data_IF_625850314489
#
_entry.id   IF_625850314489
#
_cell.length_a   1.000
_cell.length_b   1.000
_cell.length_c   1.000
_cell.angle_alpha   90.00
_cell.angle_beta   90.00
_cell.angle_gamma   90.00
#
_symmetry.space_group_name_H-M   'P 1'
#
loop_
_entity.id
_entity.type
_entity.pdbx_description
1 polymer ?
#
# COMPACT_ATOMS: atom_id res chain seq x y z
N UNK A 1 -11.87 -19.59 -35.79
CA UNK A 1 -12.52 -18.25 -34.41
C UNK A 1 -12.70 -19.21 -33.08
N UNK A 2 -12.65 -20.44 -33.16
CA UNK A 2 -12.86 -21.14 -32.08
C UNK A 2 -11.55 -21.37 -30.84
N UNK A 3 -10.29 -20.82 -31.55
CA UNK A 3 -9.29 -21.05 -30.42
C UNK A 3 -9.04 -20.06 -30.18
N UNK A 4 -9.11 -18.76 -30.54
CA UNK A 4 -9.13 -17.20 -30.01
C UNK A 4 -10.15 -17.01 -28.39
N UNK A 5 -11.35 -18.03 -28.50
CA UNK A 5 -12.25 -17.69 -27.49
C UNK A 5 -11.97 -18.49 -26.75
N UNK A 6 -11.44 -20.03 -26.79
CA UNK A 6 -10.89 -20.65 -26.09
C UNK A 6 -9.44 -19.88 -24.93
N UNK A 7 -8.91 -19.55 -25.78
CA UNK A 7 -7.76 -18.25 -25.21
C UNK A 7 -7.61 -17.37 -24.03
N UNK A 8 -9.04 -16.67 -24.81
CA UNK A 8 -9.52 -15.33 -24.16
C UNK A 8 -10.17 -16.08 -22.88
N UNK A 9 -11.30 -17.01 -22.80
CA UNK A 9 -11.60 -17.79 -21.93
C UNK A 9 -10.34 -18.28 -20.47
N UNK A 10 -8.99 -18.37 -21.14
CA UNK A 10 -8.21 -19.21 -20.25
C UNK A 10 -7.56 -17.47 -19.63
N UNK A 11 -7.23 -16.83 -20.41
CA UNK A 11 -7.06 -15.53 -19.84
C UNK A 11 -7.87 -14.55 -19.07
N UNK A 12 -8.99 -14.23 -19.61
CA UNK A 12 -10.28 -13.96 -18.61
C UNK A 12 -10.99 -14.50 -17.51
N UNK A 13 -10.99 -15.58 -17.25
CA UNK A 13 -11.59 -16.36 -16.34
C UNK A 13 -12.89 -15.98 -16.88
N UNK A 14 -13.56 -17.43 -16.60
CA UNK A 14 -15.04 -17.92 -17.34
C UNK A 14 -15.98 -16.73 -16.82
N UNK A 15 -16.31 -16.06 -15.82
CA UNK A 15 -16.71 -15.09 -15.68
C UNK A 15 -17.09 -14.08 -16.21
N UNK A 16 -15.46 -13.21 -16.20
CA UNK A 16 -15.27 -11.85 -17.43
C UNK A 16 -15.93 -12.39 -18.90
N UNK A 17 -15.27 -13.57 -18.84
CA UNK A 17 -15.74 -13.64 -20.32
C UNK A 17 -17.30 -14.36 -20.37
N UNK A 18 -18.11 -14.46 -19.56
CA UNK A 18 -19.59 -14.40 -20.39
C UNK A 18 -20.01 -13.04 -19.86
N UNK A 19 -19.55 -12.52 -18.93
CA UNK A 19 -19.87 -11.31 -19.20
C UNK A 19 -19.41 -9.98 -20.16
N UNK A 20 -18.29 -10.51 -20.94
CA UNK A 20 -18.31 -9.16 -22.37
C UNK A 20 -19.10 -10.52 -23.39
N UNK A 21 -19.37 -11.31 -23.25
CA UNK A 21 -20.33 -11.74 -24.30
C UNK A 21 -21.74 -11.26 -24.51
N UNK A 22 -21.78 -11.54 -23.14
CA UNK A 22 -23.31 -10.53 -22.84
C UNK A 22 -23.14 -9.56 -23.46
N UNK A 23 -22.35 -8.50 -22.97
CA UNK A 23 -22.04 -7.54 -23.18
C UNK A 23 -22.10 -7.19 -24.73
N UNK A 24 -21.47 -8.15 -25.37
CA UNK A 24 -21.24 -7.65 -27.30
C UNK A 24 -22.60 -8.25 -27.77
N UNK A 25 -23.77 -8.55 -27.34
CA UNK A 25 -25.12 -8.69 -27.80
C UNK A 25 -26.02 -7.32 -26.88
N UNK A 26 -25.56 -6.40 -26.79
CA UNK A 26 -26.09 -4.98 -26.48
C UNK A 26 -26.28 -4.15 -27.84
N UNK A 27 -27.41 -3.86 -27.97
CA UNK A 27 -27.50 -3.49 -29.12
C UNK A 27 -27.86 -2.34 -29.53
N UNK A 28 -28.16 -1.18 -28.62
CA UNK A 28 -27.35 0.29 -28.07
C UNK A 28 -26.11 0.50 -27.73
N UNK A 29 -25.54 0.87 -28.63
CA UNK A 29 -24.04 2.16 -29.19
C UNK A 29 -23.49 2.38 -27.63
N UNK A 30 -24.37 3.01 -27.23
CA UNK A 30 -24.09 4.19 -25.78
C UNK A 30 -24.17 2.98 -24.85
N UNK A 31 -25.61 1.93 -24.60
CA UNK A 31 -25.72 1.44 -23.52
C UNK A 31 -24.25 -0.28 -23.27
N UNK A 32 -23.87 -0.21 -24.55
CA UNK A 32 -22.53 -1.00 -24.60
C UNK A 32 -21.27 -0.51 -24.01
N UNK A 33 -21.03 0.64 -24.46
CA UNK A 33 -19.82 1.19 -23.95
C UNK A 33 -19.93 2.02 -22.71
N UNK A 34 -21.02 2.15 -21.76
CA UNK A 34 -21.18 2.30 -20.33
C UNK A 34 -21.19 0.97 -19.78
N UNK A 35 -21.77 0.12 -20.50
CA UNK A 35 -21.84 -1.01 -20.13
C UNK A 35 -20.39 -1.53 -19.75
N UNK A 36 -19.67 -1.55 -20.72
CA UNK A 36 -17.63 -2.01 -21.23
C UNK A 36 -17.00 -0.84 -19.87
N UNK A 37 -17.36 0.09 -19.56
CA UNK A 37 -16.56 1.00 -18.92
C UNK A 37 -17.18 0.34 -17.62
N UNK A 38 -18.13 0.17 -16.90
CA UNK A 38 -18.42 -0.56 -15.91
C UNK A 38 -17.63 -1.50 -15.85
N UNK A 39 -17.89 -2.52 -16.93
CA UNK A 39 -16.64 -4.17 -16.84
C UNK A 39 -15.22 -3.50 -16.09
N UNK A 40 -14.86 -2.97 -17.22
CA UNK A 40 -13.44 -2.01 -16.94
C UNK A 40 -13.02 -1.64 -15.31
N UNK A 41 -14.30 -0.77 -14.84
CA UNK A 41 -14.14 -0.25 -13.52
C UNK A 41 -14.15 -1.55 -12.68
N UNK A 42 -15.28 -3.04 -13.15
CA UNK A 42 -14.86 -3.96 -11.69
C UNK A 42 -13.45 -4.70 -12.00
N UNK A 43 -12.93 -5.04 -13.39
CA UNK A 43 -11.72 -5.57 -13.25
C UNK A 43 -10.89 -4.26 -12.31
N UNK A 44 -10.60 -3.48 -12.64
CA UNK A 44 -9.42 -2.48 -11.83
C UNK A 44 -10.17 -2.74 -10.00
N UNK A 45 -11.13 -2.96 -9.81
CA UNK A 45 -11.60 -3.41 -8.40
C UNK A 45 -11.08 -4.42 -7.72
N UNK A 46 -11.06 -5.49 -8.51
CA UNK A 46 -10.56 -6.82 -8.49
C UNK A 46 -9.29 -6.61 -8.83
N UNK A 47 -8.30 -6.08 -8.93
CA UNK A 47 -6.93 -6.07 -8.98
C UNK A 47 -6.33 -6.50 -10.61
N UNK A 48 -7.08 -6.71 -11.25
CA UNK A 48 -7.29 -7.13 -12.82
C UNK A 48 -6.64 -5.98 -13.66
N UNK A 49 -5.90 -5.14 -13.60
CA UNK A 49 -5.16 -3.77 -14.14
C UNK A 49 -4.70 -4.06 -15.50
N UNK A 50 -4.01 -4.83 -15.69
CA UNK A 50 -4.08 -4.59 -17.37
C UNK A 50 -5.13 -5.14 -18.35
N UNK A 51 -6.37 -5.75 -17.71
CA UNK A 51 -7.60 -5.60 -18.47
C UNK A 51 -8.64 -4.44 -18.48
N UNK A 52 -8.41 -3.80 -17.46
CA UNK A 52 -9.17 -2.10 -16.94
C UNK A 52 -8.17 -1.21 -17.84
N UNK A 53 -6.97 -1.73 -18.36
CA UNK A 53 -6.08 -0.69 -18.94
C UNK A 53 -6.86 -0.72 -20.34
N UNK A 54 -6.92 -2.14 -21.01
CA UNK A 54 -7.34 -2.36 -21.93
C UNK A 54 -8.63 -1.67 -22.25
N UNK A 55 -9.36 -1.59 -21.83
CA UNK A 55 -10.91 -1.45 -21.50
C UNK A 55 -11.17 -0.15 -21.88
N UNK A 56 -10.21 0.82 -20.99
CA UNK A 56 -10.03 2.04 -20.84
C UNK A 56 -9.40 2.79 -21.80
N UNK A 57 -8.58 2.01 -22.30
CA UNK A 57 -7.59 2.26 -24.06
C UNK A 57 -8.55 1.96 -25.21
N UNK A 58 -9.54 0.82 -25.08
CA UNK A 58 -10.14 1.00 -26.25
C UNK A 58 -11.59 1.82 -26.38
N UNK A 59 -11.81 2.20 -24.98
CA UNK A 59 -13.25 3.15 -24.87
C UNK A 59 -12.56 4.55 -24.96
N UNK A 60 -11.40 5.07 -24.79
CA UNK A 60 -10.66 6.12 -25.14
C UNK A 60 -11.11 6.26 -26.91
N UNK A 61 -9.94 5.24 -27.31
CA UNK A 61 -9.73 5.26 -29.07
C UNK A 61 -10.99 5.65 -30.13
N UNK A 62 -12.20 6.26 -29.54
CA UNK A 62 -13.01 6.83 -30.27
C UNK A 62 -14.48 5.61 -30.16
N UNK A 63 -15.41 6.08 -29.33
CA UNK A 63 -16.83 5.44 -28.71
C UNK A 63 -17.63 6.36 -29.69
N UNK A 64 -17.25 7.66 -29.93
CA UNK A 64 -18.59 8.55 -30.31
C UNK A 64 -19.46 9.32 -29.39
N UNK A 65 -18.99 8.89 -28.04
CA UNK A 65 -19.56 9.61 -27.10
C UNK A 65 -18.61 10.22 -26.38
N UNK A 66 -18.51 11.52 -25.91
CA UNK A 66 -17.42 12.15 -25.50
C UNK A 66 -17.34 12.20 -23.80
N UNK A 67 -18.28 12.12 -23.26
CA UNK A 67 -19.17 11.87 -21.73
C UNK A 67 -17.96 10.38 -21.22
N UNK A 68 -18.10 9.10 -22.08
CA UNK A 68 -17.71 7.83 -21.61
C UNK A 68 -15.99 7.91 -21.98
N UNK A 69 -15.79 8.62 -22.81
CA UNK A 69 -13.98 8.88 -23.57
C UNK A 69 -13.63 9.19 -22.29
N UNK A 70 -14.06 10.76 -21.88
CA UNK A 70 -13.68 11.82 -20.84
C UNK A 70 -13.31 11.13 -19.80
N UNK A 71 -14.19 10.10 -18.83
CA UNK A 71 -14.33 9.16 -18.17
C UNK A 71 -13.36 7.85 -18.45
N UNK A 72 -13.36 7.32 -19.28
CA UNK A 72 -12.33 6.45 -19.79
C UNK A 72 -10.62 6.61 -19.62
N UNK A 73 -10.46 8.04 -20.33
CA UNK A 73 -9.24 8.78 -19.71
C UNK A 73 -9.02 9.21 -18.25
N UNK A 74 -10.40 9.64 -17.70
CA UNK A 74 -8.92 9.97 -16.16
C UNK A 74 -9.30 8.75 -15.54
N UNK A 75 -9.88 7.68 -15.62
CA UNK A 75 -9.74 6.26 -15.27
C UNK A 75 -7.90 5.79 -15.43
N UNK A 76 -7.93 5.59 -17.01
CA UNK A 76 -6.96 5.47 -17.53
C UNK A 76 -5.39 5.70 -16.92
N UNK A 77 -5.78 7.71 -16.83
CA UNK A 77 -4.74 8.24 -15.99
C UNK A 77 -4.73 7.78 -14.75
N UNK A 78 -5.40 7.98 -14.05
CA UNK A 78 -5.71 7.51 -12.03
C UNK A 78 -4.95 6.04 -12.34
N UNK A 79 -5.04 4.63 -12.51
CA UNK A 79 -4.50 4.00 -13.00
C UNK A 79 -2.74 3.89 -13.18
N UNK A 80 -2.55 4.66 -14.00
CA UNK A 80 -0.68 5.62 -14.46
C UNK A 80 -0.13 6.31 -13.63
N UNK A 81 -1.29 6.66 -12.41
CA UNK A 81 -0.38 7.66 -11.52
C UNK A 81 -0.28 8.90 -12.28
N UNK A 82 -0.99 9.25 -13.25
CA UNK A 82 -1.32 10.49 -14.10
C UNK A 82 -2.49 11.32 -13.55
N UNK A 83 -2.81 12.69 -14.04
CA UNK A 83 -4.05 13.15 -14.36
C UNK A 83 -4.19 14.24 -12.75
N UNK A 84 -5.49 14.30 -12.42
CA UNK A 84 -5.97 15.18 -11.77
C UNK A 84 -5.49 14.29 -10.18
N UNK A 85 -5.11 15.25 -8.71
CA UNK A 85 -4.96 14.22 -8.01
C UNK A 85 -5.92 13.55 -7.11
N UNK A 86 -7.18 14.15 -7.15
CA UNK A 86 -8.84 13.00 -6.75
C UNK A 86 -9.01 11.75 -6.98
N UNK A 87 -9.06 11.43 -8.30
CA UNK A 87 -9.37 10.01 -8.88
C UNK A 87 -7.72 9.45 -8.32
N UNK A 88 -6.34 10.06 -8.57
CA UNK A 88 -5.29 8.92 -8.43
C UNK A 88 -5.57 9.05 -6.55
N UNK A 89 -5.73 9.41 -5.61
CA UNK A 89 -5.77 9.55 -4.16
C UNK A 89 -6.80 8.36 -4.08
N UNK A 90 -8.23 8.30 -4.61
CA UNK A 90 -9.03 7.74 -4.49
C UNK A 90 -8.95 5.63 -4.98
N UNK A 91 -7.82 5.93 -6.55
CA UNK A 91 -7.67 4.69 -6.68
C UNK A 91 -6.32 4.47 -5.63
N UNK A 92 -5.63 4.78 -5.47
CA UNK A 92 -4.47 4.36 -4.48
C UNK A 92 -4.91 4.21 -2.99
N UNK A 93 -6.11 4.96 -2.32
CA UNK A 93 -6.61 4.39 -1.09
C UNK A 93 -7.46 2.86 -1.08
N UNK A 94 -8.15 2.63 -2.27
CA UNK A 94 -8.92 1.70 -2.28
C UNK A 94 -8.00 0.86 -2.66
N UNK A 95 -7.20 0.65 -3.29
CA UNK A 95 -5.74 -0.93 -3.42
C UNK A 95 -5.10 -0.18 -2.15
N UNK A 96 -5.04 0.32 -1.42
CA UNK A 96 -3.90 0.17 -0.17
C UNK A 96 -5.31 -0.57 1.12
N UNK A 97 -6.33 -0.06 0.85
CA UNK A 97 -7.24 -0.67 1.74
C UNK A 97 -7.68 -2.20 1.07
N UNK A 98 -7.99 -2.25 -0.03
CA UNK A 98 -7.56 -3.98 -0.56
C UNK A 98 -6.39 -4.68 0.24
N UNK A 99 -5.30 -3.91 -0.31
CA UNK A 99 -4.08 -4.42 0.02
C UNK A 99 -4.14 -5.08 1.89
N UNK A 100 -3.92 -4.15 2.30
CA UNK A 100 -4.44 -3.75 4.51
C UNK A 100 -5.66 -5.18 4.54
N UNK A 101 -6.33 -5.65 3.91
CA UNK A 101 -6.58 -6.54 3.84
C UNK A 101 -6.61 -8.11 3.88
N UNK A 102 -5.32 -8.22 2.69
CA UNK A 102 -4.98 -9.58 2.44
C UNK A 102 -4.08 -10.36 4.20
N UNK A 103 -4.68 -11.32 3.81
CA UNK A 103 -3.98 -11.99 5.30
C UNK A 103 -2.77 -12.42 5.58
N UNK A 104 -2.34 -12.10 3.90
CA UNK A 104 -0.47 -12.76 3.87
C UNK A 104 0.25 -11.72 4.11
N UNK A 105 -0.17 -10.49 3.64
CA UNK A 105 -0.07 -8.85 3.61
C UNK A 105 0.49 -8.85 5.46
N UNK A 106 -0.54 -9.13 6.13
CA UNK A 106 -0.67 -9.01 7.18
C UNK A 106 0.45 -9.37 8.34
N UNK A 107 0.30 -11.09 8.16
CA UNK A 107 1.50 -11.95 8.40
C UNK A 107 2.94 -11.52 8.19
N UNK A 108 3.54 -11.10 7.10
CA UNK A 108 4.16 -11.09 6.78
C UNK A 108 5.06 -9.08 7.45
N UNK A 109 3.94 -8.91 7.53
CA UNK A 109 4.38 -7.29 8.33
C UNK A 109 4.04 -7.91 9.80
N UNK A 110 3.56 -8.47 9.85
CA UNK A 110 3.88 -8.73 11.84
C UNK A 110 5.15 -9.71 11.66
N UNK A 111 5.76 -10.67 10.68
CA UNK A 111 7.17 -11.46 10.89
C UNK A 111 8.03 -10.24 11.09
N UNK A 112 7.88 -9.21 10.09
CA UNK A 112 8.74 -8.35 9.77
C UNK A 112 9.02 -7.86 10.92
N UNK A 113 7.77 -6.77 11.67
CA UNK A 113 7.57 -6.14 12.68
C UNK A 113 8.54 -7.19 13.91
N UNK A 114 8.26 -8.35 14.32
CA UNK A 114 8.80 -8.70 15.15
C UNK A 114 10.11 -8.97 14.90
N UNK A 115 11.32 -9.30 13.60
CA UNK A 115 12.50 -9.43 13.48
C UNK A 115 12.85 -8.13 13.31
N UNK A 116 12.32 -6.62 13.36
CA UNK A 116 12.76 -5.79 13.22
C UNK A 116 13.20 -5.60 14.96
N UNK A 117 12.01 -5.69 16.07
CA UNK A 117 12.14 -5.19 17.18
C UNK A 117 13.22 -6.50 18.10
N UNK A 118 13.62 -7.89 17.80
CA UNK A 118 14.45 -8.53 17.75
C UNK A 118 15.91 -8.06 17.47
N UNK A 119 15.98 -7.35 16.14
CA UNK A 119 17.60 -7.19 16.07
C UNK A 119 18.02 -5.63 16.08
N UNK A 120 17.01 -4.78 16.46
CA UNK A 120 17.05 -3.82 17.53
C UNK A 120 17.49 -3.74 18.91
N UNK A 121 17.12 -4.29 19.90
CA UNK A 121 17.41 -5.18 20.80
C UNK A 121 18.95 -5.73 20.84
N UNK A 122 19.16 -6.55 19.90
CA UNK A 122 20.41 -7.28 19.99
C UNK A 122 21.49 -6.55 19.45
N UNK A 123 20.77 -5.52 18.69
CA UNK A 123 22.44 -4.19 18.51
C UNK A 123 22.34 -3.34 18.84
N UNK A 124 21.42 -2.88 20.07
CA UNK A 124 21.32 -1.77 21.32
C UNK A 124 22.47 -3.05 22.39
N UNK A 125 21.83 -3.86 22.49
CA UNK A 125 22.95 -4.81 23.58
C UNK A 125 23.85 -4.57 22.91
N UNK A 126 24.67 -4.78 22.10
CA UNK A 126 25.34 -5.20 21.48
C UNK A 126 26.41 -3.81 21.40
N UNK A 127 25.79 -2.60 20.87
CA UNK A 127 26.58 -1.08 21.24
C UNK A 127 26.38 -0.73 22.42
N UNK A 128 25.50 -1.17 23.64
CA UNK A 128 25.47 -0.86 24.85
C UNK A 128 27.26 -1.88 25.57
N UNK A 129 27.36 -2.69 25.38
CA UNK A 129 28.23 -3.51 25.79
C UNK A 129 29.75 -3.01 24.98
N UNK A 130 29.82 -2.23 24.24
CA UNK A 130 30.96 -2.03 23.58
C UNK A 130 31.84 -0.50 24.44
N UNK A 131 32.95 -1.08 24.42
CA UNK A 131 33.68 -0.18 25.07
C UNK A 131 34.47 1.01 24.55
N UNK A 132 34.70 0.86 23.47
CA UNK A 132 34.88 1.97 21.83
C UNK A 132 33.90 2.98 21.72
N UNK A 133 32.66 2.92 22.32
CA UNK A 133 31.50 3.41 22.27
C UNK A 133 31.28 5.26 22.80
N UNK A 134 31.92 6.37 22.11
CA UNK A 134 31.49 7.51 22.71
C UNK A 134 30.71 7.90 23.73
N UNK A 135 30.03 9.24 23.92
CA UNK A 135 28.81 10.22 24.51
C UNK A 135 27.72 9.96 23.90
N UNK A 136 28.64 10.23 22.42
CA UNK A 136 27.47 10.63 21.63
C UNK A 136 27.39 9.59 20.93
N UNK A 137 28.24 8.43 20.42
CA UNK A 137 27.56 7.56 19.59
C UNK A 137 26.78 5.92 20.67
N UNK A 138 26.51 6.50 22.20
CA UNK A 138 26.02 5.84 23.37
C UNK A 138 24.18 6.17 23.36
N UNK A 139 24.07 7.98 22.17
CA UNK A 139 22.90 8.30 22.62
C UNK A 139 22.06 7.97 21.17
N UNK A 140 22.22 8.96 20.71
CA UNK A 140 21.08 9.41 18.96
C UNK A 140 22.04 8.69 18.33
N UNK A 141 23.49 8.53 18.23
CA UNK A 141 23.61 7.84 16.67
C UNK A 141 24.09 6.25 17.19
N UNK A 142 23.91 5.52 18.54
CA UNK A 142 23.52 4.24 18.47
C UNK A 142 21.71 3.81 17.86
N UNK A 143 20.89 4.57 18.58
CA UNK A 143 19.64 4.64 17.98
C UNK A 143 19.61 4.45 16.66
N UNK A 144 20.25 5.61 16.01
CA UNK A 144 19.84 5.39 14.29
C UNK A 144 20.83 4.04 13.80
N UNK A 145 21.88 3.79 14.69
CA UNK A 145 22.68 3.16 13.25
C UNK A 145 21.68 1.39 14.02
N UNK A 146 21.10 1.41 15.03
CA UNK A 146 20.36 0.09 15.30
C UNK A 146 19.13 -0.12 14.70
N UNK A 147 18.18 1.11 14.28
CA UNK A 147 16.97 1.49 13.64
C UNK A 147 17.39 1.32 12.53
N UNK A 148 18.70 1.66 11.59
CA UNK A 148 18.64 1.28 10.37
C UNK A 148 19.15 0.02 10.20
N UNK A 149 20.05 -0.41 10.89
CA UNK A 149 20.39 -1.99 10.87
C UNK A 149 19.00 -3.09 11.36
N UNK A 150 17.98 -2.64 12.02
CA UNK A 150 17.12 -3.40 12.30
C UNK A 150 16.15 -3.24 10.96
N UNK A 151 15.91 -2.27 10.38
CA UNK A 151 15.09 -2.01 9.43
C UNK A 151 15.56 -2.41 7.97
N UNK A 152 17.07 -2.88 8.11
CA UNK A 152 17.44 -3.63 6.70
C UNK A 152 17.11 -5.24 6.92
N UNK A 153 16.91 -5.43 8.32
CA UNK A 153 16.71 -7.38 8.17
C UNK A 153 15.09 -7.43 8.46
N UNK A 154 14.47 -6.16 8.86
CA UNK A 154 13.06 -6.09 8.57
C UNK A 154 12.00 -6.16 6.87
N UNK A 155 13.34 -5.65 6.31
CA UNK A 155 12.84 -5.58 5.17
C UNK A 155 12.63 -6.44 4.11
N UNK A 156 14.29 -7.34 4.89
CA UNK A 156 14.69 -8.40 4.45
C UNK A 156 13.63 -9.87 4.66
N UNK A 157 13.09 -10.07 5.70
CA UNK A 157 12.26 -10.84 6.22
C UNK A 157 10.96 -10.22 5.88
N UNK A 158 10.29 -9.30 5.66
CA UNK A 158 9.15 -8.65 5.24
C UNK A 158 9.45 -9.11 3.61
N UNK A 159 10.00 -9.06 3.00
CA UNK A 159 10.18 -9.70 1.00
C UNK A 159 10.25 -11.55 1.33
N UNK A 160 10.73 -12.06 1.96
CA UNK A 160 11.00 -12.87 2.10
C UNK A 160 9.37 -13.98 2.48
N UNK A 161 9.35 -13.59 4.14
CA UNK A 161 7.85 -13.95 4.24
C UNK A 161 6.59 -13.71 3.02
N UNK A 162 6.67 -12.67 2.52
CA UNK A 162 5.62 -12.23 1.82
C UNK A 162 6.11 -13.43 0.24
N UNK A 163 6.87 -13.17 -0.52
CA UNK A 163 7.17 -14.48 -1.48
C UNK A 163 6.80 -16.19 -0.59
N UNK A 164 7.02 -16.41 0.55
CA UNK A 164 6.55 -17.46 0.77
C UNK A 164 5.30 -18.13 1.30
N UNK A 165 4.85 -16.81 1.75
CA UNK A 165 3.42 -16.91 1.96
C UNK A 165 2.77 -17.03 0.77
N UNK A 166 2.97 -15.88 0.18
CA UNK A 166 1.86 -16.01 -1.22
C UNK A 166 2.02 -17.77 -1.94
N UNK A 167 3.00 -17.87 -2.52
CA UNK A 167 3.60 -19.39 -3.01
C UNK A 167 2.67 -20.30 -2.18
N UNK A 168 2.65 -20.57 -0.95
CA UNK A 168 1.99 -21.39 0.36
C UNK A 168 -0.11 -20.95 -0.39
N UNK A 169 -0.29 -20.10 -0.60
CA UNK A 169 -1.50 -20.02 -1.09
C UNK A 169 -1.63 -20.23 -2.53
N UNK A 170 -0.84 -20.76 -3.35
CA UNK A 170 -0.62 -20.92 -4.59
C UNK A 170 -0.50 -19.88 -5.46
N UNK A 171 -0.11 -19.15 -5.01
CA UNK A 171 0.26 -17.61 -5.73
C UNK A 171 1.78 -17.94 -6.47
N UNK A 172 1.97 -17.84 -8.29
CA UNK A 172 3.84 -18.06 -8.13
C UNK A 172 4.10 -17.05 -7.96
N UNK A 173 5.38 -17.06 -7.38
CA UNK A 173 6.26 -16.20 -7.27
C UNK A 173 7.50 -16.00 -8.03
N UNK A 174 8.04 -14.83 -8.50
CA UNK A 174 9.58 -14.70 -8.98
C UNK A 174 10.73 -14.84 -8.14
N UNK A 175 11.17 -15.85 -7.70
CA UNK A 175 12.67 -16.30 -7.24
C UNK A 175 14.02 -15.28 -7.72
N UNK A 176 13.53 -14.99 -8.81
CA UNK A 176 15.10 -14.96 -9.50
C UNK A 176 15.74 -12.98 -8.46
N UNK A 177 17.05 -13.21 -9.00
CA UNK A 177 17.53 -12.47 -8.08
C UNK A 177 16.79 -10.69 -8.43
N UNK A 178 16.73 -10.74 -9.75
CA UNK A 178 16.39 -9.96 -10.27
C UNK A 178 14.69 -9.40 -9.87
N UNK A 179 13.96 -10.49 -9.66
CA UNK A 179 12.83 -10.68 -9.35
C UNK A 179 12.38 -9.62 -8.03
N UNK A 180 13.49 -10.57 -6.76
CA UNK A 180 13.82 -10.59 -5.09
C UNK A 180 14.38 -8.74 -5.40
N UNK A 181 15.31 -8.49 -5.88
CA UNK A 181 15.93 -6.98 -5.43
C UNK A 181 14.68 -6.10 -5.97
N UNK A 182 13.57 -6.47 -7.07
CA UNK A 182 12.58 -5.38 -7.38
C UNK A 182 11.62 -5.01 -5.91
N UNK A 183 11.19 -6.75 -5.94
CA UNK A 183 10.16 -6.59 -4.47
C UNK A 183 10.73 -6.47 -3.36
N UNK A 184 12.24 -6.24 -2.76
CA UNK A 184 13.11 -5.85 -1.66
C UNK A 184 12.85 -4.56 -1.62
N UNK A 185 12.95 -3.96 -2.54
CA UNK A 185 12.89 -2.58 -3.04
C UNK A 185 12.08 -1.86 -2.89
N UNK A 186 10.47 -1.78 -3.06
CA UNK A 186 9.44 -1.62 -2.79
C UNK A 186 9.23 -1.93 -1.61
N UNK A 187 9.35 -3.30 -1.05
CA UNK A 187 8.90 -3.78 0.02
C UNK A 187 9.27 -2.15 1.49
N UNK A 188 11.04 -2.13 0.69
CA UNK A 188 11.80 -1.19 1.57
C UNK A 188 10.92 0.24 1.93
N UNK A 189 10.44 0.44 0.24
CA UNK A 189 10.06 1.72 0.20
C UNK A 189 8.52 1.91 0.60
N UNK A 190 7.86 0.71 0.64
CA UNK A 190 6.68 0.72 1.57
C UNK A 190 6.77 0.95 3.16
N UNK A 191 7.54 0.26 3.47
CA UNK A 191 7.69 -0.14 5.08
C UNK A 191 8.23 1.21 5.81
N UNK A 192 9.31 1.64 5.07
CA UNK A 192 9.84 3.25 4.99
C UNK A 192 9.23 4.09 4.99
N UNK A 193 7.81 4.22 4.26
CA UNK A 193 6.82 5.09 4.11
C UNK A 193 6.46 4.83 5.23
N UNK A 194 5.44 3.60 5.71
CA UNK A 194 5.19 3.89 6.74
C UNK A 194 5.12 4.48 8.35
N UNK A 195 6.44 3.99 8.49
CA UNK A 195 7.42 4.62 9.04
C UNK A 195 7.57 5.89 9.48
N UNK A 196 7.40 6.09 8.59
CA UNK A 196 7.80 7.79 8.09
C UNK A 196 6.12 8.60 8.57
N UNK A 197 5.37 7.64 8.41
CA UNK A 197 4.09 8.55 8.46
C UNK A 197 3.81 8.29 9.82
N UNK A 198 4.06 6.82 10.48
CA UNK A 198 3.67 6.48 11.62
C UNK A 198 4.50 7.72 12.72
N UNK A 199 5.74 7.76 12.72
CA UNK A 199 6.53 9.39 13.01
C UNK A 199 5.87 10.61 13.00
N UNK A 200 5.42 10.58 12.20
CA UNK A 200 5.02 12.26 11.51
C UNK A 200 4.03 12.21 12.42
N UNK A 201 2.68 11.44 12.23
CA UNK A 201 1.44 11.12 12.73
C UNK A 201 1.16 11.46 14.12
N UNK A 202 2.20 10.32 14.53
CA UNK A 202 2.61 10.47 15.73
C UNK A 202 3.49 11.66 16.77
N UNK A 203 3.75 12.68 16.07
CA UNK A 203 4.29 13.87 16.54
C UNK A 203 3.46 15.01 16.42
N UNK A 204 2.58 14.85 15.24
CA UNK A 204 1.59 15.40 15.06
C UNK A 204 0.46 15.56 16.20
N UNK A 205 0.09 13.86 16.82
CA UNK A 205 -1.14 13.72 17.38
C UNK A 205 -0.70 14.04 19.08
N UNK A 206 0.49 14.31 19.10
CA UNK A 206 1.15 15.05 20.56
C UNK A 206 1.08 15.80 20.32
N UNK A 207 1.47 16.92 19.38
CA UNK A 207 1.48 18.25 19.60
C UNK A 207 0.05 18.95 19.72
N UNK A 208 -0.87 17.99 18.94
CA UNK A 208 -2.16 18.34 18.94
C UNK A 208 -3.09 18.22 20.83
N UNK A 209 -2.70 17.20 21.03
CA UNK A 209 -3.02 16.51 22.42
C UNK A 209 -2.60 16.55 23.53
N UNK A 210 -1.31 16.68 22.93
CA UNK A 210 -0.09 16.44 24.67
C UNK A 210 0.37 17.72 24.90
N UNK A 211 -0.33 19.20 24.39
CA UNK A 211 -0.05 20.73 25.12
C UNK A 211 -1.21 20.94 25.78
N UNK A 212 -2.26 20.52 26.22
CA UNK A 212 -3.45 21.32 27.07
C UNK A 212 -3.48 20.30 27.85
N UNK A 213 -2.55 19.35 28.58
CA UNK A 213 -2.81 18.37 30.02
C UNK A 213 -1.66 18.58 30.76
N UNK A 214 -0.47 19.49 30.07
CA UNK A 214 0.54 19.41 31.33
C UNK A 214 0.93 20.97 31.85
N UNK A 215 0.38 22.01 30.91
CA UNK A 215 0.27 23.60 31.44
C UNK A 215 -0.64 23.71 32.44
N UNK A 216 -0.92 23.07 32.76
CA UNK A 216 -1.77 23.30 33.82
C UNK A 216 -1.18 23.00 35.26
N UNK A 217 -0.32 23.15 35.37
CA UNK A 217 0.57 22.90 36.75
C UNK A 217 -0.36 22.99 38.10
N UNK A 218 -0.58 21.69 39.20
CA UNK A 218 -1.22 22.34 40.09
C UNK A 218 -0.72 23.42 40.71
N UNK A 219 -0.16 24.23 41.00
CA UNK A 219 -0.09 25.50 41.33
C UNK A 219 -1.60 26.44 41.62
N UNK A 220 -2.12 26.35 40.52
CA UNK A 220 -3.22 27.08 40.37
C UNK A 220 -4.80 26.32 41.62
N UNK A 221 -4.70 25.46 41.97
CA UNK A 221 -5.34 24.51 42.80
C UNK A 221 -4.90 24.70 44.43
N UNK A 222 -3.37 25.45 44.79
CA UNK A 222 -2.91 25.54 45.90
C UNK A 222 -3.25 27.15 46.09
N UNK A 223 -3.65 27.87 45.36
CA UNK A 223 -3.92 29.23 45.77
C UNK A 223 -5.22 29.83 45.74
N UNK A 224 -6.24 28.58 45.41
CA UNK A 224 -7.38 28.78 45.35
C UNK A 224 -8.13 28.46 47.35
N UNK A 225 -6.87 27.56 47.51
CA UNK A 225 -7.70 26.87 48.72
C UNK A 225 -6.83 28.05 49.96
N UNK A 226 -5.95 28.85 49.86
CA UNK A 226 -5.43 30.12 50.78
C UNK A 226 -6.71 31.03 51.16
N UNK A 227 -7.40 31.36 50.09
CA UNK A 227 -8.35 32.43 49.89
C UNK A 227 -9.34 32.42 51.15
N UNK A 228 -9.99 31.48 51.22
CA UNK A 228 -11.22 31.53 52.47
C UNK A 228 -10.72 31.59 53.91
N UNK A 229 -9.99 32.15 54.24
CA UNK A 229 -9.45 32.20 56.12
C UNK A 229 -9.69 33.54 56.28
#
# INVERSE_FOLDING_TARGET
>A
MASRASEWRARLGSAAFAELDSLSREGDPQSFFESLLAFGRRCAVEGRLDLALAVYGLLREGTGFPGIESRAAEQLQAIQGMGAAGPRAEFLLRRLAQEASDPTLILSMGLAGAAYRVSRLSLLGRLAASPAANAFTRGFGARATAGLGAFLVEASTFTLAGHGLNEAVGRPQDWSPQGLGRSWAAGALTLGSLKLFGWAGGRLYQRVHGAEGLAAGPTEKLQAAEGEG
#
